data_IF_613200752082
#
_entry.id   IF_613200752082
#
_cell.length_a   1.000
_cell.length_b   1.000
_cell.length_c   1.000
_cell.angle_alpha   90.00
_cell.angle_beta   90.00
_cell.angle_gamma   90.00
#
_symmetry.space_group_name_H-M   'P 1'
#
loop_
_entity.id
_entity.type
_entity.pdbx_description
1 polymer ?
#
# COMPACT_ATOMS: atom_id res chain seq x y z
N UNK A 1 10.20 9.35 -4.71
CA UNK A 1 8.69 10.09 -4.27
C UNK A 1 7.85 10.47 -5.33
N UNK A 2 8.83 10.75 -6.69
CA UNK A 2 8.00 10.97 -7.65
C UNK A 2 7.61 9.51 -8.25
N UNK A 3 8.44 8.23 -8.20
CA UNK A 3 8.09 7.73 -8.84
C UNK A 3 6.86 6.60 -8.03
N UNK A 4 7.19 6.21 -6.77
CA UNK A 4 5.86 5.80 -5.90
C UNK A 4 4.62 6.84 -6.13
N UNK A 5 4.21 8.25 -6.37
CA UNK A 5 3.20 8.63 -6.59
C UNK A 5 2.57 8.40 -7.84
N UNK A 6 3.26 8.31 -8.94
CA UNK A 6 2.45 7.66 -9.92
C UNK A 6 2.32 6.00 -10.30
N UNK A 7 3.23 5.42 -9.29
CA UNK A 7 2.76 4.04 -9.45
C UNK A 7 1.00 4.07 -8.62
N UNK A 8 1.03 4.66 -7.17
CA UNK A 8 0.08 4.80 -6.26
C UNK A 8 -1.11 5.41 -7.38
N UNK A 9 -0.82 6.30 -8.05
CA UNK A 9 -1.78 6.94 -9.22
C UNK A 9 -2.70 6.61 -10.10
N UNK A 10 -1.93 5.47 -10.82
CA UNK A 10 -1.96 3.81 -11.73
C UNK A 10 -3.10 3.17 -11.06
N UNK A 11 -2.65 2.71 -9.73
CA UNK A 11 -3.43 1.67 -8.96
C UNK A 11 -4.83 2.18 -8.39
N UNK A 12 -4.53 3.65 -8.03
CA UNK A 12 -6.11 4.10 -7.32
C UNK A 12 -6.61 4.23 -9.01
N UNK A 13 -6.00 4.83 -10.34
CA UNK A 13 -7.03 4.69 -11.29
C UNK A 13 -7.62 3.33 -11.74
N UNK A 14 -7.74 2.47 -10.82
CA UNK A 14 -8.15 1.18 -11.58
C UNK A 14 -7.41 0.39 -12.34
N UNK A 15 -6.30 0.73 -12.53
CA UNK A 15 -5.49 -0.69 -13.35
C UNK A 15 -5.70 -1.95 -13.39
N UNK A 16 -5.76 -2.32 -12.17
CA UNK A 16 -5.97 -3.89 -11.87
C UNK A 16 -7.53 -4.05 -12.02
N UNK A 17 -8.45 -3.43 -11.83
CA UNK A 17 -10.02 -3.95 -12.34
C UNK A 17 -10.14 -4.94 -13.53
N UNK A 18 -10.80 -5.60 -13.59
CA UNK A 18 -11.20 -5.89 -14.73
C UNK A 18 -11.48 -5.46 -16.03
N UNK A 19 -12.27 -5.08 -15.88
CA UNK A 19 -12.48 -3.37 -16.94
C UNK A 19 -11.25 -2.94 -17.72
N UNK A 20 -10.39 -3.03 -16.78
CA UNK A 20 -9.17 -2.01 -17.25
C UNK A 20 -8.21 -2.60 -18.16
N UNK A 21 -7.07 -2.31 -19.05
CA UNK A 21 -6.37 -3.20 -19.71
C UNK A 21 -5.39 -3.55 -19.21
N UNK A 22 -5.23 -4.91 -18.76
CA UNK A 22 -4.35 -5.71 -18.53
C UNK A 22 -2.63 -5.46 -18.12
N UNK A 23 -1.81 -5.42 -17.29
CA UNK A 23 -0.66 -5.36 -17.61
C UNK A 23 -0.28 -6.86 -17.93
N UNK A 24 0.65 -6.74 -18.86
CA UNK A 24 1.09 -7.55 -19.73
C UNK A 24 2.64 -8.00 -19.21
N UNK A 25 3.17 -9.47 -18.80
CA UNK A 25 4.18 -10.06 -18.00
C UNK A 25 5.19 -9.54 -19.42
N UNK A 26 6.81 -9.21 -19.41
CA UNK A 26 7.37 -9.21 -20.79
C UNK A 26 8.07 -9.96 -21.26
N UNK A 27 8.08 -11.35 -20.57
CA UNK A 27 8.82 -11.90 -20.22
C UNK A 27 8.21 -13.13 -20.56
N UNK A 28 7.19 -12.98 -20.85
CA UNK A 28 5.74 -14.55 -20.68
C UNK A 28 5.58 -14.16 -22.26
N UNK A 29 6.35 -15.37 -23.05
CA UNK A 29 6.17 -15.43 -24.75
C UNK A 29 4.36 -15.75 -25.49
N UNK A 30 3.81 -16.26 -23.94
CA UNK A 30 2.72 -17.03 -24.35
C UNK A 30 1.15 -16.24 -23.60
N UNK A 31 1.09 -15.04 -24.37
CA UNK A 31 0.79 -13.79 -23.68
C UNK A 31 -1.13 -13.48 -23.24
N UNK A 32 -1.08 -15.07 -22.76
CA UNK A 32 -2.40 -15.10 -22.05
C UNK A 32 -3.10 -15.10 -20.89
N UNK A 33 -1.73 -14.80 -20.04
CA UNK A 33 -1.80 -14.38 -18.66
C UNK A 33 -1.13 -12.90 -18.14
N UNK A 34 -2.16 -12.17 -17.73
CA UNK A 34 -2.47 -11.28 -17.05
C UNK A 34 -1.13 -11.51 -15.49
N UNK A 35 -0.65 -10.00 -15.56
CA UNK A 35 -0.04 -9.63 -14.19
C UNK A 35 -0.87 -9.71 -12.78
N UNK A 36 -2.31 -9.68 -12.91
CA UNK A 36 -3.21 -9.34 -11.74
C UNK A 36 -4.13 -10.98 -11.89
N UNK A 37 -3.59 -11.95 -12.49
CA UNK A 37 -4.72 -13.29 -12.87
C UNK A 37 -4.56 -13.76 -11.56
N UNK A 38 -4.29 -13.42 -10.57
CA UNK A 38 -4.31 -14.88 -9.02
C UNK A 38 -4.82 -13.60 -8.36
N UNK A 39 -5.31 -12.70 -8.61
CA UNK A 39 -6.15 -11.52 -7.49
C UNK A 39 -7.84 -11.70 -8.10
N UNK A 40 -8.33 -12.26 -6.86
CA UNK A 40 -10.18 -12.16 -6.44
C UNK A 40 -10.46 -11.00 -6.82
N UNK A 41 -11.66 -10.68 -7.49
CA UNK A 41 -12.41 -9.14 -7.85
C UNK A 41 -12.44 -8.17 -7.00
N UNK A 42 -12.43 -8.81 -5.23
CA UNK A 42 -12.75 -8.23 -3.94
C UNK A 42 -11.58 -7.89 -4.00
N UNK A 43 -10.26 -8.47 -3.76
CA UNK A 43 -8.93 -7.46 -3.55
C UNK A 43 -8.21 -6.98 -4.18
N UNK A 44 -8.73 -7.07 -5.65
CA UNK A 44 -8.72 -5.66 -6.76
C UNK A 44 -9.15 -4.51 -6.33
N UNK A 45 -10.22 -4.74 -5.52
CA UNK A 45 -11.35 -3.74 -5.70
C UNK A 45 -10.39 -2.65 -3.72
N UNK A 46 -9.95 -3.72 -3.15
CA UNK A 46 -9.55 -3.47 -1.41
C UNK A 46 -7.97 -2.70 -1.92
N UNK A 47 -7.29 -3.07 -3.07
CA UNK A 47 -5.70 -2.34 -3.47
C UNK A 47 -6.01 -1.04 -4.26
N UNK A 48 -7.27 -1.48 -5.16
CA UNK A 48 -7.55 -0.04 -5.10
C UNK A 48 -7.82 1.48 -4.36
N UNK A 49 -8.64 0.93 -3.64
CA UNK A 49 -9.05 1.54 -2.61
C UNK A 49 -7.77 2.11 -1.38
N UNK A 50 -7.11 0.95 -0.98
CA UNK A 50 -6.14 1.53 -0.13
C UNK A 50 -5.08 2.00 -1.29
N UNK A 51 -4.79 1.94 -2.60
CA UNK A 51 -4.21 3.30 -3.25
C UNK A 51 -4.60 4.50 -3.16
N UNK A 52 -5.81 4.64 -3.26
CA UNK A 52 -6.96 5.83 -3.33
C UNK A 52 -6.63 6.76 -1.83
N UNK A 53 -6.83 6.24 -0.71
CA UNK A 53 -6.14 5.75 0.70
C UNK A 53 -5.06 6.48 0.74
N UNK A 54 -3.77 6.16 0.24
CA UNK A 54 -2.44 6.20 0.07
C UNK A 54 -1.95 7.74 -0.39
N UNK A 55 -2.60 7.70 -1.49
CA UNK A 55 -2.73 9.04 -2.83
C UNK A 55 -2.85 10.44 -1.41
N UNK A 56 -4.52 10.34 -0.75
CA UNK A 56 -4.45 11.03 0.26
C UNK A 56 -3.63 11.49 1.27
N UNK A 57 -3.19 10.26 1.82
CA UNK A 57 -1.82 10.33 2.65
C UNK A 57 -0.69 11.43 2.25
N UNK A 58 -0.31 10.89 0.63
CA UNK A 58 0.91 11.22 0.23
C UNK A 58 0.82 13.14 0.15
N UNK A 59 -0.71 13.73 -0.18
CA UNK A 59 -1.37 14.89 -0.83
C UNK A 59 -0.65 15.64 0.94
N UNK A 60 -1.34 15.33 1.94
CA UNK A 60 -0.67 15.98 2.71
C UNK A 60 0.26 15.14 4.09
N UNK A 61 1.66 14.93 3.15
CA UNK A 61 2.58 14.37 3.83
C UNK A 61 2.76 13.74 5.18
N UNK A 62 1.70 12.53 4.84
CA UNK A 62 1.68 11.63 6.18
C UNK A 62 1.26 10.44 5.84
N UNK A 63 2.51 10.01 4.46
CA UNK A 63 2.51 8.80 4.26
C UNK A 63 3.43 7.49 5.33
N UNK A 64 3.91 7.76 5.85
CA UNK A 64 4.68 7.18 7.32
C UNK A 64 3.45 6.65 8.08
N UNK A 65 2.27 7.78 8.21
CA UNK A 65 1.18 6.68 8.66
C UNK A 65 0.44 5.87 8.53
N UNK A 66 0.00 6.22 6.65
CA UNK A 66 -0.53 4.77 6.00
C UNK A 66 0.59 4.02 6.33
N UNK A 67 1.38 3.79 5.70
CA UNK A 67 2.53 2.83 5.98
C UNK A 67 2.93 1.71 7.44
N UNK A 68 2.49 2.61 8.24
CA UNK A 68 1.91 1.81 9.75
C UNK A 68 1.02 1.39 9.81
N UNK A 69 -0.23 2.13 8.96
CA UNK A 69 -1.51 1.40 8.75
C UNK A 69 -1.64 0.14 7.77
N UNK A 70 -1.03 0.01 6.74
CA UNK A 70 -0.91 -0.82 6.54
C UNK A 70 -0.66 -1.91 6.57
N UNK A 71 -0.28 -2.76 7.67
CA UNK A 71 0.29 -4.14 8.47
C UNK A 71 1.68 -4.32 7.92
N UNK A 72 2.66 -3.01 7.60
CA UNK A 72 3.84 -3.51 6.68
C UNK A 72 4.75 -4.11 7.86
N UNK A 73 5.01 -5.55 7.74
CA UNK A 73 6.15 -6.19 8.85
C UNK A 73 7.17 -4.90 8.36
N UNK A 74 7.93 -4.85 10.06
CA UNK A 74 8.19 -3.53 10.99
C UNK A 74 9.60 -3.93 10.36
N UNK A 75 10.04 -4.87 9.96
CA UNK A 75 11.58 -4.95 10.06
C UNK A 75 11.94 -3.59 8.91
N UNK A 76 11.43 -3.52 7.84
CA UNK A 76 11.72 -2.49 6.59
C UNK A 76 12.02 -0.72 7.31
N UNK A 77 11.31 -0.76 8.97
CA UNK A 77 11.15 0.70 8.94
C UNK A 77 12.92 1.04 10.17
N UNK A 78 13.79 -0.27 9.81
CA UNK A 78 14.88 0.33 10.32
C UNK A 78 16.02 0.89 9.85
N UNK A 79 15.88 1.28 8.73
CA UNK A 79 16.81 2.26 7.94
C UNK A 79 16.31 3.70 7.74
N UNK A 80 15.45 3.68 8.37
CA UNK A 80 15.38 5.30 9.09
C UNK A 80 15.81 6.07 9.98
N UNK A 81 16.72 5.33 11.18
CA UNK A 81 17.58 5.84 12.03
C UNK A 81 19.32 6.52 11.61
N UNK A 82 18.84 6.93 10.52
CA UNK A 82 20.26 8.19 10.36
C UNK A 82 20.21 9.57 10.64
N UNK A 83 20.18 9.64 12.34
CA UNK A 83 19.96 10.97 12.73
C UNK A 83 20.42 12.42 12.06
N UNK A 84 19.23 13.03 12.38
CA UNK A 84 19.40 14.52 12.31
C UNK A 84 19.05 14.92 13.53
N UNK A 85 20.19 15.17 14.79
CA UNK A 85 19.57 15.80 15.72
C UNK A 85 18.51 17.17 15.57
N UNK A 86 17.61 17.48 16.76
CA UNK A 86 17.80 18.92 17.20
C UNK A 86 16.00 18.00 18.03
N UNK A 87 16.12 18.26 19.34
CA UNK A 87 14.58 19.08 20.47
C UNK A 87 13.44 18.61 20.38
N UNK A 88 13.19 18.31 21.29
CA UNK A 88 11.28 18.42 21.61
C UNK A 88 10.51 18.48 21.46
N UNK A 89 9.54 17.14 21.03
CA UNK A 89 8.27 17.11 21.88
C UNK A 89 7.31 15.91 22.14
N UNK A 90 7.27 15.65 23.53
CA UNK A 90 6.13 13.84 24.10
C UNK A 90 4.94 14.66 23.28
N UNK A 91 4.60 13.72 22.99
CA UNK A 91 2.95 12.86 23.00
C UNK A 91 2.78 11.51 21.95
N UNK A 92 2.52 10.91 23.25
CA UNK A 92 0.88 10.06 23.16
C UNK A 92 1.62 8.70 22.37
N UNK A 93 1.83 7.54 23.23
CA UNK A 93 1.72 5.93 23.39
C UNK A 93 0.25 6.28 23.09
N UNK A 94 -0.15 5.11 21.97
CA UNK A 94 -1.79 4.72 22.21
C UNK A 94 -1.42 3.53 21.10
N UNK A 95 -1.20 2.78 22.49
CA UNK A 95 -1.53 1.02 21.50
C UNK A 95 -2.63 0.75 20.99
N UNK A 96 -3.32 0.73 20.14
CA UNK A 96 -4.44 0.51 19.26
C UNK A 96 -3.81 -1.06 19.35
N UNK A 97 -4.69 -2.28 20.28
CA UNK A 97 -4.95 -3.44 20.32
C UNK A 97 -6.21 -3.69 19.35
N UNK A 98 -5.69 -4.08 17.88
CA UNK A 98 -6.37 -4.46 16.92
C UNK A 98 -6.79 -5.70 17.48
N UNK A 99 -7.94 -6.24 17.30
CA UNK A 99 -8.38 -7.33 18.63
C UNK A 99 -8.72 -8.55 17.20
N UNK A 100 -8.33 -9.38 17.78
CA UNK A 100 -8.27 -10.83 17.22
C UNK A 100 -10.20 -10.94 16.93
N UNK A 101 -10.34 -11.78 15.87
CA UNK A 101 -11.35 -12.91 15.96
C UNK A 101 -11.24 -13.31 15.11
N UNK A 102 -10.64 -14.36 14.61
CA UNK A 102 -11.77 -15.63 15.26
C UNK A 102 -12.12 -16.67 14.54
N UNK A 103 -11.86 -17.34 13.77
CA UNK A 103 -12.11 -18.78 13.76
C UNK A 103 -14.22 -18.76 13.95
N UNK A 104 -14.83 -19.23 11.90
CA UNK A 104 -15.79 -19.78 12.34
C UNK A 104 -15.29 -20.84 11.04
N UNK A 105 -16.35 -22.06 11.47
CA UNK A 105 -15.50 -23.44 11.10
C UNK A 105 -15.48 -23.82 9.40
#
# INVERSE_FOLDING_TARGET
VIAFRHVLEYLAGGLILPDNPSLRIPWQTDSIKDAFDNLNNQQRNDITHEAQIGLRFMAFGQLNKWFEQCDIPQMMLSFQKRSYSDDDNERNSVKRQCTKSETIE
#
